data_IF_396771142142
#
_entry.id   IF_396771142142
#
_cell.length_a   1.000
_cell.length_b   1.000
_cell.length_c   1.000
_cell.angle_alpha   90.00
_cell.angle_beta   90.00
_cell.angle_gamma   90.00
#
_symmetry.space_group_name_H-M   'P 1'
#
loop_
_entity.id
_entity.type
_entity.pdbx_description
1 polymer ?
#
# COMPACT_ATOMS: atom_id res chain seq x y z
N UNK A 1 39.18 -27.00 4.56
CA UNK A 1 37.84 -26.95 4.46
C UNK A 1 37.08 -27.26 5.06
N UNK A 2 36.78 -25.36 5.94
CA UNK A 2 35.41 -25.19 6.80
C UNK A 2 34.58 -24.79 6.10
N UNK A 3 33.46 -25.72 6.81
CA UNK A 3 32.06 -25.29 6.63
C UNK A 3 31.59 -24.28 7.25
N UNK A 4 31.18 -22.68 6.39
CA UNK A 4 30.61 -22.12 7.43
C UNK A 4 29.61 -22.22 8.46
N UNK A 5 29.33 -21.95 9.97
CA UNK A 5 28.23 -22.39 10.36
C UNK A 5 27.43 -21.73 9.89
N UNK A 6 26.16 -22.33 10.04
CA UNK A 6 24.87 -21.81 10.13
C UNK A 6 24.22 -21.20 11.40
N UNK A 7 24.60 -19.84 11.20
CA UNK A 7 23.70 -18.85 12.25
C UNK A 7 22.98 -17.97 11.46
N UNK A 8 21.43 -18.84 11.37
CA UNK A 8 20.46 -18.24 11.10
C UNK A 8 19.03 -18.83 11.49
N UNK A 9 18.82 -19.45 12.68
CA UNK A 9 17.32 -19.63 13.12
C UNK A 9 17.88 -18.98 14.22
N UNK A 10 17.90 -17.43 14.30
CA UNK A 10 16.64 -16.68 14.98
C UNK A 10 16.08 -17.11 15.54
N UNK A 11 15.85 -17.37 16.76
CA UNK A 11 14.60 -18.20 17.39
C UNK A 11 12.91 -17.34 16.92
N UNK A 12 12.42 -18.03 16.02
CA UNK A 12 10.65 -17.69 16.03
C UNK A 12 9.90 -17.48 17.38
N UNK A 13 10.39 -17.46 18.59
CA UNK A 13 9.34 -18.14 19.48
C UNK A 13 9.09 -16.22 20.26
N UNK A 14 9.55 -15.81 20.34
CA UNK A 14 9.52 -14.09 20.84
C UNK A 14 9.19 -13.30 19.98
N UNK A 15 8.37 -13.25 18.90
CA UNK A 15 7.74 -12.17 18.17
C UNK A 15 6.30 -11.80 18.99
N UNK A 16 6.04 -10.93 18.73
CA UNK A 16 5.08 -10.20 19.96
C UNK A 16 3.36 -10.88 18.90
N UNK A 17 2.91 -11.92 19.63
CA UNK A 17 1.78 -12.81 19.26
C UNK A 17 1.12 -11.63 18.66
N UNK A 18 0.79 -11.73 17.74
CA UNK A 18 -0.34 -10.79 17.57
C UNK A 18 -0.71 -10.38 15.97
N UNK A 19 -1.60 -8.91 15.77
CA UNK A 19 -2.26 -8.53 14.72
C UNK A 19 -1.14 -8.51 13.49
N UNK A 20 -0.32 -8.40 13.51
CA UNK A 20 0.89 -7.70 12.63
C UNK A 20 1.82 -8.35 11.64
N UNK A 21 1.52 -9.99 12.12
CA UNK A 21 2.37 -11.28 11.16
C UNK A 21 1.59 -11.65 10.32
N UNK A 22 1.96 -11.77 8.87
CA UNK A 22 0.87 -12.36 7.83
C UNK A 22 0.56 -14.15 8.41
N UNK A 23 -0.67 -14.20 8.53
CA UNK A 23 -0.92 -15.58 8.58
C UNK A 23 -0.43 -16.93 7.69
N UNK A 24 0.12 -16.32 6.16
CA UNK A 24 1.33 -17.31 5.53
C UNK A 24 2.23 -16.56 5.35
N UNK A 25 3.46 -17.71 5.59
CA UNK A 25 4.48 -17.95 5.08
C UNK A 25 4.97 -17.44 3.80
N UNK A 26 5.91 -16.16 3.11
CA UNK A 26 6.43 -16.76 1.75
C UNK A 26 7.01 -17.97 1.58
N UNK A 27 6.41 -18.58 0.54
CA UNK A 27 7.27 -19.89 0.17
C UNK A 27 8.26 -19.91 -1.01
N UNK A 28 8.88 -18.61 -0.74
CA UNK A 28 10.12 -18.56 -1.76
C UNK A 28 11.13 -18.57 -1.18
N UNK A 29 12.01 -18.73 -1.93
CA UNK A 29 13.28 -18.55 -1.59
C UNK A 29 14.08 -17.21 -1.23
N UNK A 30 15.37 -17.09 -0.25
CA UNK A 30 15.41 -15.80 0.27
C UNK A 30 16.15 -14.92 -0.65
N UNK A 31 15.83 -14.08 -1.75
CA UNK A 31 16.26 -13.38 -2.42
C UNK A 31 16.20 -12.13 -2.77
N UNK A 32 16.56 -11.01 -3.38
CA UNK A 32 16.24 -9.38 -2.82
C UNK A 32 15.43 -9.33 -3.11
N UNK A 33 14.44 -9.40 -4.22
CA UNK A 33 13.02 -9.36 -5.15
C UNK A 33 12.37 -9.99 -3.66
N UNK A 34 12.25 -11.13 -3.08
CA UNK A 34 11.20 -11.67 -2.21
C UNK A 34 11.63 -10.75 -0.93
N UNK A 35 12.86 -10.30 -0.62
CA UNK A 35 12.97 -8.82 0.43
C UNK A 35 11.98 -7.78 0.42
N UNK A 36 11.60 -7.40 -0.42
CA UNK A 36 10.37 -6.25 -1.14
C UNK A 36 9.36 -6.81 -0.76
N UNK A 37 8.99 -8.08 -1.70
CA UNK A 37 7.60 -8.30 -2.00
C UNK A 37 6.85 -8.77 -1.12
N UNK A 38 7.65 -9.65 0.01
CA UNK A 38 7.38 -10.38 1.15
C UNK A 38 6.67 -9.16 2.04
N UNK A 39 7.46 -8.38 2.78
CA UNK A 39 6.46 -7.25 3.54
C UNK A 39 5.48 -6.56 2.80
N UNK A 40 6.04 -5.82 1.98
CA UNK A 40 4.78 -5.33 0.84
C UNK A 40 3.70 -6.13 1.06
N UNK A 41 3.50 -7.62 0.67
CA UNK A 41 2.11 -8.16 0.57
C UNK A 41 1.77 -7.95 2.50
N UNK A 42 2.26 -8.28 3.49
CA UNK A 42 2.29 -8.32 4.56
C UNK A 42 1.51 -7.22 5.13
N UNK A 43 2.03 -6.02 4.43
CA UNK A 43 1.51 -4.33 4.51
C UNK A 43 0.17 -4.28 3.83
N UNK A 44 -0.04 -4.87 2.55
CA UNK A 44 -1.19 -4.78 1.90
C UNK A 44 -2.16 -5.64 2.73
N UNK A 45 -2.34 -6.90 3.10
CA UNK A 45 -3.11 -7.54 4.11
C UNK A 45 -3.50 -6.89 5.66
N UNK A 46 -2.55 -6.34 6.32
CA UNK A 46 -2.99 -5.55 7.22
C UNK A 46 -4.12 -4.72 7.03
N UNK A 47 -3.81 -4.19 5.92
CA UNK A 47 -4.54 -2.67 5.41
C UNK A 47 -6.01 -3.39 5.11
N UNK A 48 -6.33 -4.12 4.48
CA UNK A 48 -7.05 -4.39 4.30
C UNK A 48 -8.29 -5.18 5.00
N UNK A 49 -7.32 -5.70 6.11
CA UNK A 49 -7.82 -6.50 7.35
C UNK A 49 -8.45 -5.07 8.37
N UNK A 50 -8.19 -4.17 8.52
CA UNK A 50 -8.02 -3.30 9.26
C UNK A 50 -9.64 -2.55 8.42
N UNK A 51 -9.59 -1.76 7.19
CA UNK A 51 -10.31 -1.74 6.56
C UNK A 51 -11.31 -2.68 6.36
N UNK A 52 -11.40 -3.33 6.34
CA UNK A 52 -12.70 -4.46 6.43
C UNK A 52 -13.53 -4.66 8.05
N UNK A 53 -12.16 -4.52 8.82
CA UNK A 53 -13.18 -4.12 10.15
C UNK A 53 -14.15 -3.28 10.57
N UNK A 54 -12.95 -1.95 9.69
CA UNK A 54 -14.05 -0.78 9.84
C UNK A 54 -14.93 -0.35 9.05
N UNK A 55 -15.43 -1.35 8.16
CA UNK A 55 -16.65 -1.32 7.42
C UNK A 55 -16.33 -0.86 5.97
N UNK A 56 -14.90 -1.38 5.29
CA UNK A 56 -14.74 -0.88 4.23
C UNK A 56 -14.58 -2.14 3.45
N UNK A 57 -14.89 -3.45 3.85
CA UNK A 57 -14.37 -5.26 3.82
C UNK A 57 -14.47 -4.89 1.93
N UNK A 58 -15.50 -3.90 1.53
CA UNK A 58 -15.46 -4.00 -0.24
C UNK A 58 -14.63 -3.34 -0.98
N UNK A 59 -13.30 -2.55 -0.33
CA UNK A 59 -12.34 -1.36 -0.36
C UNK A 59 -11.31 -3.02 -0.55
N UNK A 60 -11.12 -3.85 -1.67
CA UNK A 60 -10.39 -4.78 -2.18
C UNK A 60 -8.82 -4.35 -2.58
N UNK A 61 -8.00 -4.47 -2.39
CA UNK A 61 -6.60 -4.32 -2.61
C UNK A 61 -6.23 -3.58 -4.26
N UNK A 62 -6.95 -4.39 -5.21
CA UNK A 62 -7.17 -3.66 -6.41
C UNK A 62 -7.70 -2.62 -6.93
N UNK A 63 -8.64 -2.19 -5.71
CA UNK A 63 -9.31 -1.07 -5.89
C UNK A 63 -8.69 0.16 -5.34
N UNK A 64 -7.99 -0.18 -3.90
CA UNK A 64 -7.04 0.71 -3.11
C UNK A 64 -5.42 1.20 -4.30
N UNK A 65 -5.37 0.12 -5.17
CA UNK A 65 -4.14 0.27 -5.93
C UNK A 65 -4.13 1.65 -6.62
N UNK A 66 -5.62 1.64 -6.93
CA UNK A 66 -6.24 2.84 -7.84
C UNK A 66 -6.67 3.90 -6.88
N UNK A 67 -7.22 4.02 -6.23
CA UNK A 67 -8.02 4.99 -5.11
C UNK A 67 -7.03 5.42 -4.58
N UNK A 68 -5.59 5.05 -3.81
CA UNK A 68 -4.66 6.15 -3.57
C UNK A 68 -3.95 7.41 -4.45
N UNK A 69 -4.25 7.13 -5.32
CA UNK A 69 -3.56 8.47 -6.59
C UNK A 69 -4.72 9.42 -7.02
N UNK A 70 -6.29 9.26 -5.99
CA UNK A 70 -6.87 10.32 -6.27
C UNK A 70 -6.45 11.29 -5.50
N UNK A 71 -5.81 12.40 -6.01
CA UNK A 71 -5.95 13.84 -5.34
C UNK A 71 -6.81 14.40 -4.84
N UNK A 72 -6.43 15.98 -4.19
CA UNK A 72 -8.01 16.54 -3.35
C UNK A 72 -8.42 17.08 -4.28
N UNK A 73 -7.91 17.48 -5.34
CA UNK A 73 -8.02 18.21 -6.75
C UNK A 73 -9.19 17.89 -7.29
N UNK A 74 -9.21 16.37 -7.22
CA UNK A 74 -9.44 15.31 -8.23
C UNK A 74 -8.55 15.05 -9.26
N UNK A 75 -8.74 13.77 -9.97
CA UNK A 75 -7.41 13.43 -11.18
C UNK A 75 -8.04 12.45 -12.25
N UNK A 76 -7.66 12.87 -13.28
CA UNK A 76 -7.58 12.62 -14.93
C UNK A 76 -7.63 11.08 -14.86
N UNK A 77 -8.42 9.99 -15.64
CA UNK A 77 -8.32 8.44 -15.47
C UNK A 77 -6.87 8.06 -16.31
N UNK A 78 -6.46 9.26 -17.39
CA UNK A 78 -5.13 9.09 -17.59
C UNK A 78 -3.50 9.26 -16.73
N UNK A 79 -3.73 10.11 -16.00
CA UNK A 79 -3.19 10.18 -14.76
C UNK A 79 -3.14 9.53 -13.60
N UNK A 80 -4.23 8.98 -13.29
CA UNK A 80 -4.42 7.55 -12.16
C UNK A 80 -3.21 6.21 -13.20
N UNK A 81 -3.61 6.58 -14.42
CA UNK A 81 -2.71 5.06 -15.04
C UNK A 81 -1.71 4.99 -15.07
N UNK A 82 -0.96 6.09 -15.23
CA UNK A 82 0.58 6.61 -14.89
C UNK A 82 0.93 6.78 -13.46
N UNK A 83 0.27 6.82 -12.58
CA UNK A 83 0.93 7.07 -10.74
C UNK A 83 0.78 5.44 -10.12
N UNK A 84 -0.41 4.60 -10.75
CA UNK A 84 -1.00 3.15 -10.68
C UNK A 84 -0.12 2.10 -11.32
N UNK A 85 0.55 2.78 -12.58
CA UNK A 85 1.27 1.31 -13.68
C UNK A 85 0.45 0.74 -14.36
N UNK A 86 -0.96 1.22 -14.42
CA UNK A 86 -1.41 0.50 -14.99
C UNK A 86 -2.37 0.85 -15.92
N UNK A 87 -2.99 -0.25 -17.12
CA UNK A 87 -3.13 0.01 -18.46
C UNK A 87 -4.50 1.28 -18.16
N UNK A 88 -4.70 2.19 -19.01
CA UNK A 88 -6.05 2.80 -18.93
C UNK A 88 -7.30 2.17 -18.59
N UNK A 89 -7.53 1.22 -19.27
CA UNK A 89 -8.97 -0.05 -18.94
C UNK A 89 -8.97 -0.19 -17.72
N UNK A 90 -7.79 -1.15 -17.33
CA UNK A 90 -7.70 -1.18 -15.81
C UNK A 90 -8.24 -0.16 -14.75
N UNK A 91 -8.11 0.77 -15.11
CA UNK A 91 -7.84 2.29 -14.49
C UNK A 91 -9.94 2.12 -14.63
N UNK A 92 -9.95 2.31 -15.71
CA UNK A 92 -11.29 3.06 -15.94
C UNK A 92 -12.30 1.56 -15.10
N UNK A 93 -12.18 0.39 -15.30
CA UNK A 93 -12.82 -0.86 -14.74
C UNK A 93 -12.66 -0.21 -13.16
N UNK A 94 -11.52 -0.36 -12.30
CA UNK A 94 -11.12 0.21 -11.17
C UNK A 94 -12.30 1.28 -10.82
N UNK A 95 -12.31 2.15 -11.33
CA UNK A 95 -12.94 3.49 -11.51
C UNK A 95 -14.59 3.16 -11.24
N UNK A 96 -14.73 2.68 -11.72
CA UNK A 96 -16.59 2.46 -12.14
C UNK A 96 -16.18 1.73 -11.27
N UNK A 97 -15.97 0.62 -10.68
CA UNK A 97 -16.60 -0.11 -9.23
C UNK A 97 -16.33 0.80 -8.42
N UNK A 98 -14.86 1.71 -7.45
CA UNK A 98 -14.75 2.41 -7.06
C UNK A 98 -16.38 3.82 -6.74
N UNK A 99 -16.44 3.77 -8.47
CA UNK A 99 -17.56 5.14 -7.95
C UNK A 99 -19.33 3.76 -7.76
N UNK A 100 -19.24 3.20 -7.99
CA UNK A 100 -20.56 2.28 -8.02
C UNK A 100 -20.38 2.04 -6.16
N UNK A 101 -19.56 1.49 -5.31
CA UNK A 101 -19.32 1.89 -3.93
C UNK A 101 -19.30 3.23 -3.08
N UNK A 102 -19.53 4.15 -4.35
CA UNK A 102 -19.38 5.47 -3.53
C UNK A 102 -18.20 5.70 -2.95
N UNK A 103 -16.74 5.58 -3.60
CA UNK A 103 -15.61 5.85 -2.55
C UNK A 103 -15.64 6.95 -3.46
N UNK A 104 -15.23 7.32 -4.56
CA UNK A 104 -15.46 8.16 -5.95
C UNK A 104 -16.59 8.76 -6.58
N UNK A 105 -16.19 9.84 -7.07
CA UNK A 105 -17.22 10.72 -8.32
C UNK A 105 -16.34 11.30 -9.40
N UNK A 106 -17.35 11.06 -10.20
CA UNK A 106 -16.75 11.90 -11.85
C UNK A 106 -17.59 13.50 -12.08
N UNK A 107 -16.49 14.09 -11.46
CA UNK A 107 -16.64 15.73 -12.41
C UNK A 107 -16.37 16.22 -13.40
N UNK A 108 -17.29 17.06 -14.09
CA UNK A 108 -16.71 18.18 -15.19
C UNK A 108 -14.86 18.35 -14.62
N UNK A 109 -13.99 18.54 -15.84
CA UNK A 109 -13.06 19.12 -15.38
C UNK A 109 -12.96 20.53 -15.51
N UNK A 110 -12.92 21.71 -14.82
CA UNK A 110 -12.97 22.61 -14.89
C UNK A 110 -11.90 23.86 -16.23
N UNK A 111 -10.83 22.77 -16.26
CA UNK A 111 -9.77 23.16 -17.85
C UNK A 111 -10.33 22.45 -19.21
N UNK A 112 -10.71 21.46 -18.42
CA UNK A 112 -11.27 21.15 -19.99
C UNK A 112 -12.53 20.05 -20.09
N UNK A 113 -13.70 20.59 -20.90
CA UNK A 113 -15.19 20.40 -20.63
C UNK A 113 -15.27 19.19 -21.07
N UNK A 114 -14.64 18.55 -21.93
CA UNK A 114 -14.60 17.14 -22.32
C UNK A 114 -13.99 15.70 -21.47
N UNK A 115 -12.93 16.10 -20.63
CA UNK A 115 -12.49 15.53 -19.46
C UNK A 115 -13.48 15.24 -18.37
N UNK A 116 -13.35 14.63 -18.16
CA UNK A 116 -13.62 14.19 -16.38
C UNK A 116 -12.61 13.78 -15.18
N UNK A 117 -12.80 14.01 -14.15
CA UNK A 117 -11.55 14.30 -12.69
C UNK A 117 -13.14 12.91 -11.96
N UNK A 118 -11.98 12.45 -11.43
CA UNK A 118 -12.20 11.43 -10.71
C UNK A 118 -12.10 12.00 -9.16
N UNK A 119 -13.32 12.36 -8.17
CA UNK A 119 -12.82 13.03 -6.72
C UNK A 119 -13.24 12.00 -5.54
N UNK A 120 -12.89 12.35 -4.73
CA UNK A 120 -12.93 11.43 -3.61
C UNK A 120 -13.77 11.76 -2.93
N UNK A 121 -14.83 10.72 -2.45
CA UNK A 121 -15.95 11.49 -1.48
C UNK A 121 -15.56 11.34 0.06
N UNK A 122 -16.46 11.85 1.06
CA UNK A 122 -16.26 11.77 2.48
C UNK A 122 -16.12 10.40 2.42
N UNK A 123 -16.95 9.04 1.95
CA UNK A 123 -16.40 7.77 2.38
C UNK A 123 -15.32 7.86 1.94
N UNK A 124 -14.19 7.61 0.64
CA UNK A 124 -12.99 7.96 0.64
C UNK A 124 -12.30 8.13 1.38
N UNK A 125 -12.36 8.95 1.62
CA UNK A 125 -11.57 10.19 3.23
C UNK A 125 -11.21 9.68 4.26
N UNK A 126 -12.59 9.05 5.18
CA UNK A 126 -12.76 7.94 6.08
C UNK A 126 -12.01 6.69 6.08
N UNK A 127 -11.86 5.97 4.67
CA UNK A 127 -10.91 4.97 4.30
C UNK A 127 -9.91 5.04 4.80
N UNK A 128 -9.39 6.54 3.88
CA UNK A 128 -7.97 6.66 3.99
C UNK A 128 -6.89 6.65 5.03
N UNK A 129 -8.07 7.51 6.10
CA UNK A 129 -7.60 7.51 7.31
C UNK A 129 -7.50 6.68 8.28
N UNK A 130 -8.31 5.26 7.94
CA UNK A 130 -8.21 4.20 8.86
C UNK A 130 -7.10 3.47 7.97
N UNK A 131 -6.69 3.73 6.69
CA UNK A 131 -5.79 2.98 6.31
C UNK A 131 -4.22 3.61 6.79
N UNK A 132 -4.49 4.91 7.03
CA UNK A 132 -2.95 5.99 7.45
C UNK A 132 -2.74 4.99 8.67
N UNK A 133 -3.70 5.19 9.56
CA UNK A 133 -3.71 4.09 11.04
C UNK A 133 -2.66 3.43 11.19
N UNK A 134 -3.56 2.02 9.98
CA UNK A 134 -2.85 1.12 9.89
C UNK A 134 -1.45 1.10 9.26
N UNK A 135 -1.13 2.05 8.46
CA UNK A 135 0.63 1.70 7.90
C UNK A 135 1.26 2.08 9.28
N UNK A 136 0.49 3.87 10.26
CA UNK A 136 1.32 3.93 11.34
C UNK A 136 1.48 2.79 12.11
N UNK A 137 0.66 1.63 12.56
CA UNK A 137 0.43 0.86 13.74
C UNK A 137 1.62 -0.08 13.03
N UNK A 138 1.65 -0.45 11.92
CA UNK A 138 2.76 -1.78 10.91
C UNK A 138 4.08 -0.99 11.26
N UNK A 139 4.36 0.33 11.11
CA UNK A 139 5.44 0.98 11.41
C UNK A 139 5.74 0.52 12.68
N UNK A 140 5.20 0.66 13.74
CA UNK A 140 5.58 1.10 15.04
C UNK A 140 5.70 -0.94 15.28
N UNK A 141 5.15 -1.60 14.91
CA UNK A 141 5.48 -2.59 15.35
C UNK A 141 5.96 -3.19 14.60
N UNK A 142 7.02 -2.92 13.21
CA UNK A 142 8.02 -3.47 12.43
C UNK A 142 9.46 -2.90 13.86
N UNK A 143 9.33 -1.51 14.03
CA UNK A 143 10.21 -0.98 14.87
C UNK A 143 10.19 -1.58 16.09
N UNK A 144 9.38 -2.24 17.23
CA UNK A 144 9.43 -3.29 17.51
C UNK A 144 10.16 -4.22 17.05
N UNK A 145 10.11 -5.00 16.29
CA UNK A 145 11.10 -6.31 15.82
C UNK A 145 13.01 -6.01 15.49
N UNK A 146 12.86 -4.67 14.74
CA UNK A 146 13.83 -3.73 14.28
C UNK A 146 15.16 -3.22 15.30
N UNK A 147 14.12 -2.57 16.03
CA UNK A 147 14.85 -1.69 16.88
C UNK A 147 14.69 -0.32 15.56
N UNK A 148 14.23 1.10 16.98
CA UNK A 148 13.86 2.53 15.96
C UNK A 148 14.83 2.74 15.07
N UNK A 149 16.21 2.39 15.60
CA UNK A 149 17.45 2.69 14.77
C UNK A 149 17.13 1.81 13.40
N UNK A 150 17.37 0.99 12.99
CA UNK A 150 17.11 0.10 12.24
C UNK A 150 16.17 0.10 11.53
N UNK A 151 14.69 0.82 12.07
CA UNK A 151 13.43 1.07 11.09
C UNK A 151 13.58 2.33 10.39
N UNK A 152 14.54 3.61 10.98
CA UNK A 152 14.84 4.88 10.95
C UNK A 152 15.44 4.68 9.49
N UNK A 153 16.48 4.02 9.82
CA UNK A 153 17.90 3.90 8.57
C UNK A 153 17.11 3.32 7.34
N UNK A 154 15.92 2.03 7.68
CA UNK A 154 15.46 1.52 7.03
C UNK A 154 14.66 2.11 5.68
N UNK A 155 13.54 3.02 6.02
CA UNK A 155 12.52 4.26 5.92
C UNK A 155 13.77 5.25 4.85
N UNK A 156 14.90 5.43 5.69
CA UNK A 156 15.75 6.58 4.54
C UNK A 156 16.38 5.86 3.72
N UNK A 157 16.48 5.01 3.34
CA UNK A 157 17.18 3.62 2.41
C UNK A 157 16.10 3.63 1.09
N UNK A 158 14.70 3.60 1.83
CA UNK A 158 14.09 3.37 0.95
C UNK A 158 13.15 5.09 0.18
N UNK A 159 13.15 5.92 0.98
CA UNK A 159 13.08 7.42 0.67
C UNK A 159 13.93 7.57 -0.54
N UNK A 160 15.60 7.48 -0.15
CA UNK A 160 16.65 7.88 -1.28
C UNK A 160 16.50 6.92 -2.20
N UNK A 161 15.83 5.73 -2.64
CA UNK A 161 15.50 4.79 -3.60
C UNK A 161 14.70 5.43 -4.25
N UNK A 162 13.72 5.82 -3.77
CA UNK A 162 12.32 6.43 -4.39
C UNK A 162 12.86 7.93 -5.17
N UNK A 163 13.24 8.42 -4.51
CA UNK A 163 13.69 9.59 -5.73
C UNK A 163 14.75 9.50 -6.35
N UNK A 164 15.74 8.22 -5.94
CA UNK A 164 16.95 8.20 -7.11
C UNK A 164 15.63 7.51 -8.38
N UNK A 165 14.76 6.37 -8.20
CA UNK A 165 13.75 6.21 -9.55
C UNK A 165 12.87 7.35 -10.21
N UNK A 166 11.71 8.31 -8.95
CA UNK A 166 11.17 9.02 -9.57
C UNK A 166 11.75 10.28 -9.34
N UNK A 167 13.03 10.84 -9.71
CA UNK A 167 13.64 11.97 -9.52
C UNK A 167 12.28 13.52 -9.43
N UNK A 168 10.68 12.96 -10.29
CA UNK A 168 9.97 14.27 -10.24
C UNK A 168 8.77 13.92 -10.05
N UNK A 169 8.77 12.97 -8.66
CA UNK A 169 7.51 12.60 -7.90
C UNK A 169 7.33 13.00 -6.75
#
# INVERSE_FOLDING_TARGET
>A
MVRPSNKSQADSQDLPAGRFLPHRRPTGTDNFGNLFRDPTLAAQQLIAEELARCGFADLRPALLAVGQHVGPEGTRVTELAERAWLTKATVVHAVDELERLGYVTREPDPTDRRAKLVVATPRALEAEEVAREAIASLRAAWAELLGEEEMDALEAGLRRLRAALWPDA
#
